data_IF_524757043452
#
_entry.id   IF_524757043452
#
_cell.length_a   1.000
_cell.length_b   1.000
_cell.length_c   1.000
_cell.angle_alpha   90.00
_cell.angle_beta   90.00
_cell.angle_gamma   90.00
#
_symmetry.space_group_name_H-M   'P 1'
#
loop_
_entity.id
_entity.type
_entity.pdbx_description
1 polymer ?
#
# COMPACT_ATOMS: atom_id res chain seq x y z
N UNK A 1 -11.86 0.80 7.27
CA UNK A 1 -12.25 1.94 6.74
C UNK A 1 -13.85 2.29 6.23
N UNK A 2 -15.27 1.93 7.28
CA UNK A 2 -15.86 2.30 6.59
C UNK A 2 -16.30 4.34 7.70
N UNK A 3 -15.39 4.24 8.36
CA UNK A 3 -15.35 5.56 9.11
C UNK A 3 -14.72 6.47 8.05
N UNK A 4 -13.94 6.44 7.68
CA UNK A 4 -13.38 6.76 6.38
C UNK A 4 -13.84 7.78 5.37
N UNK A 5 -14.69 6.41 4.91
CA UNK A 5 -15.32 6.77 4.09
C UNK A 5 -16.48 7.92 3.72
N UNK A 6 -17.59 7.11 5.32
CA UNK A 6 -18.32 8.28 5.36
C UNK A 6 -17.67 9.86 5.94
N UNK A 7 -16.44 9.95 6.22
CA UNK A 7 -16.05 11.46 6.45
C UNK A 7 -15.81 11.76 4.98
N UNK A 8 -15.57 11.13 4.16
CA UNK A 8 -14.72 11.83 2.65
C UNK A 8 -16.10 11.85 2.10
N UNK A 9 -17.00 10.92 2.22
CA UNK A 9 -18.34 11.06 1.03
C UNK A 9 -18.52 12.97 2.12
N UNK A 10 -19.26 12.64 3.22
CA UNK A 10 -19.57 13.86 3.47
C UNK A 10 -19.15 15.38 3.00
N UNK A 11 -17.96 15.35 3.17
CA UNK A 11 -16.60 16.45 2.39
C UNK A 11 -16.97 16.54 0.83
N UNK A 12 -17.21 15.22 0.23
CA UNK A 12 -17.59 15.15 -1.19
C UNK A 12 -18.79 16.32 -1.42
N UNK A 13 -20.00 15.49 -0.32
CA UNK A 13 -21.45 16.42 -0.34
C UNK A 13 -20.89 18.37 0.00
N UNK A 14 -20.55 18.33 0.20
CA UNK A 14 -20.13 19.73 0.99
C UNK A 14 -19.26 20.71 -0.20
N UNK A 15 -18.76 19.88 -0.42
CA UNK A 15 -17.30 20.22 -1.76
C UNK A 15 -17.89 20.96 -3.15
N UNK A 16 -18.96 19.57 -3.70
CA UNK A 16 -19.34 19.63 -4.96
C UNK A 16 -18.35 19.06 -5.55
N UNK A 17 -18.37 19.78 -7.07
CA UNK A 17 -17.15 19.72 -8.00
C UNK A 17 -16.11 20.00 -8.00
N UNK A 18 -15.05 18.76 -7.88
CA UNK A 18 -13.56 19.23 -7.57
C UNK A 18 -12.41 18.06 -8.02
N UNK A 19 -11.85 18.29 -7.64
CA UNK A 19 -10.70 16.85 -7.80
C UNK A 19 -10.02 17.06 -6.50
N UNK A 20 -9.79 16.48 -5.84
CA UNK A 20 -9.25 15.08 -4.87
C UNK A 20 -8.33 14.24 -4.90
N UNK A 21 -7.51 14.82 -4.35
CA UNK A 21 -6.16 14.18 -4.49
C UNK A 21 -5.94 13.17 -3.44
N UNK A 22 -5.47 12.16 -3.54
CA UNK A 22 -5.41 10.79 -2.32
C UNK A 22 -3.81 10.54 -3.18
N UNK A 23 -3.20 10.01 -1.61
CA UNK A 23 -1.87 9.65 -2.03
C UNK A 23 -1.95 8.01 -2.40
N UNK A 24 -0.80 7.39 -3.14
CA UNK A 24 -0.93 5.94 -3.26
C UNK A 24 -1.00 4.90 -2.41
N UNK A 25 0.03 5.62 -1.46
CA UNK A 25 0.45 4.97 -0.03
C UNK A 25 -0.60 4.17 0.71
N UNK A 26 -1.86 4.81 0.45
CA UNK A 26 -2.78 4.13 1.34
C UNK A 26 -3.93 3.59 0.59
N UNK A 27 -3.17 2.90 -0.45
CA UNK A 27 -3.51 2.17 -1.76
C UNK A 27 -5.09 1.76 -1.66
N UNK A 28 -5.42 0.64 -0.74
CA UNK A 28 -7.17 0.66 -0.66
C UNK A 28 -8.04 1.58 -0.21
N UNK A 29 -7.40 2.65 0.56
CA UNK A 29 -8.29 3.90 0.82
C UNK A 29 -8.55 4.63 -0.18
N UNK A 30 -7.50 4.73 -1.65
CA UNK A 30 -7.55 5.16 -3.00
C UNK A 30 -8.79 4.26 -3.89
N UNK A 31 -8.86 3.09 -3.36
CA UNK A 31 -9.48 1.90 -4.45
C UNK A 31 -10.79 2.05 -4.10
N UNK A 32 -11.23 2.08 -2.20
CA UNK A 32 -12.67 2.43 -2.58
C UNK A 32 -13.23 3.73 -2.21
N UNK A 33 -12.61 5.05 -2.49
CA UNK A 33 -12.81 6.29 -2.72
C UNK A 33 -13.04 6.45 -4.55
N UNK A 34 -12.33 5.74 -5.07
CA UNK A 34 -12.70 5.87 -6.85
C UNK A 34 -14.19 5.11 -6.98
N UNK A 35 -13.90 3.79 -6.12
CA UNK A 35 -15.20 2.99 -6.44
C UNK A 35 -16.20 3.81 -5.59
N UNK A 36 -16.43 4.12 -4.71
CA UNK A 36 -17.07 5.00 -4.28
C UNK A 36 -18.09 6.32 -4.77
N UNK A 37 -16.63 7.04 -5.43
CA UNK A 37 -17.54 7.84 -6.23
C UNK A 37 -17.98 7.43 -7.36
N UNK A 38 -17.48 6.68 -8.20
CA UNK A 38 -17.94 6.08 -9.15
C UNK A 38 -19.47 5.29 -8.97
N UNK A 39 -19.94 4.57 -8.12
CA UNK A 39 -20.39 3.49 -7.57
C UNK A 39 -22.33 4.84 -7.39
N UNK A 40 -21.64 6.05 -6.80
CA UNK A 40 -22.59 6.97 -6.40
C UNK A 40 -22.70 8.23 -7.22
N UNK A 41 -21.80 7.80 -8.52
CA UNK A 41 -21.93 9.28 -9.85
C UNK A 41 -21.64 10.55 -8.98
N UNK A 42 -20.99 10.83 -8.27
CA UNK A 42 -19.98 11.68 -7.47
C UNK A 42 -19.55 13.10 -8.54
N UNK A 43 -19.57 13.94 -8.44
CA UNK A 43 -18.67 14.69 -9.36
C UNK A 43 -17.51 15.12 -9.17
N UNK A 44 -16.28 14.23 -8.68
CA UNK A 44 -15.15 14.33 -8.41
C UNK A 44 -14.46 13.70 -9.00
N UNK A 45 -13.40 14.32 -9.18
CA UNK A 45 -12.20 13.68 -10.03
C UNK A 45 -11.26 13.27 -9.02
N UNK A 46 -10.88 11.82 -8.79
CA UNK A 46 -9.77 11.15 -7.47
C UNK A 46 -8.55 10.68 -8.46
N UNK A 47 -7.78 12.10 -7.82
CA UNK A 47 -6.18 11.99 -8.38
C UNK A 47 -5.73 11.31 -7.68
N UNK A 48 -4.72 10.20 -8.50
CA UNK A 48 -3.72 9.42 -7.24
C UNK A 48 -2.58 10.26 -7.16
N UNK A 49 -1.39 10.90 -6.14
CA UNK A 49 -0.85 10.92 -5.93
C UNK A 49 0.29 9.98 -5.71
N UNK A 50 1.98 10.05 -5.81
CA UNK A 50 2.80 8.78 -6.27
C UNK A 50 3.10 8.79 -4.65
N UNK A 51 3.55 7.96 -3.86
CA UNK A 51 4.06 7.42 -2.54
C UNK A 51 4.94 8.66 -2.22
N UNK A 52 5.47 9.37 -2.00
CA UNK A 52 6.62 10.26 -1.26
C UNK A 52 7.32 9.31 -0.75
N UNK A 53 8.57 9.39 -0.58
CA UNK A 53 9.76 8.33 -0.05
C UNK A 53 10.80 9.81 0.53
N UNK A 54 11.15 8.81 1.51
CA UNK A 54 12.85 9.16 1.74
C UNK A 54 13.21 8.66 0.97
N UNK A 55 15.00 9.27 1.45
CA UNK A 55 16.31 8.49 0.28
C UNK A 55 16.31 6.92 0.73
N UNK A 56 15.81 6.35 1.43
CA UNK A 56 16.23 5.30 2.03
C UNK A 56 15.04 4.10 1.28
N UNK A 57 13.83 4.73 1.32
CA UNK A 57 12.60 4.23 0.60
C UNK A 57 11.46 3.96 1.34
N UNK A 58 11.42 4.05 2.59
CA UNK A 58 10.38 4.28 3.53
C UNK A 58 9.59 5.85 3.40
N UNK A 59 8.11 5.27 2.66
CA UNK A 59 6.70 5.65 2.83
C UNK A 59 6.72 7.14 3.64
N UNK A 60 6.87 8.23 3.10
CA UNK A 60 6.43 9.73 4.46
C UNK A 60 4.97 8.79 4.98
N UNK A 61 4.60 9.25 6.29
CA UNK A 61 3.75 8.93 6.68
C UNK A 61 3.68 9.78 8.35
N UNK A 62 2.84 10.53 8.98
CA UNK A 62 2.36 11.16 9.98
C UNK A 62 3.27 10.04 11.33
N UNK A 63 2.85 9.19 11.14
CA UNK A 63 3.26 8.25 12.40
C UNK A 63 4.81 7.40 11.95
N UNK A 64 5.72 8.33 10.67
CA UNK A 64 7.59 8.08 11.20
C UNK A 64 7.91 9.22 12.20
N UNK A 65 6.88 10.16 12.79
CA UNK A 65 7.65 10.86 13.60
C UNK A 65 7.13 10.49 15.16
N UNK A 66 6.61 9.11 15.33
CA UNK A 66 6.41 8.66 16.21
C UNK A 66 7.84 6.83 16.38
N UNK A 67 8.61 7.11 15.42
CA UNK A 67 9.60 6.17 15.47
C UNK A 67 10.97 6.86 16.54
N UNK A 68 11.34 5.70 17.18
CA UNK A 68 12.69 6.32 17.51
C UNK A 68 14.06 5.92 16.61
N UNK A 69 14.85 6.74 16.92
CA UNK A 69 15.99 6.33 15.53
C UNK A 69 16.25 5.14 15.31
N UNK A 70 16.59 4.35 16.29
CA UNK A 70 16.55 2.63 15.70
C UNK A 70 15.18 2.02 15.29
N UNK A 71 14.26 2.36 15.33
CA UNK A 71 13.14 2.26 14.62
C UNK A 71 13.10 2.78 13.33
N UNK A 72 13.36 3.88 13.08
CA UNK A 72 13.63 4.61 11.89
C UNK A 72 14.35 4.13 10.96
N UNK A 73 15.51 3.87 11.19
CA UNK A 73 16.34 2.97 10.47
C UNK A 73 15.99 1.58 10.58
N UNK A 74 15.62 0.96 10.72
CA UNK A 74 14.62 -0.38 10.09
C UNK A 74 13.66 -0.43 9.67
N UNK A 75 12.86 0.94 9.49
CA UNK A 75 11.59 1.01 8.74
C UNK A 75 11.71 0.81 7.36
N UNK A 76 12.70 1.04 6.63
CA UNK A 76 13.34 0.88 5.34
C UNK A 76 13.04 -0.70 4.67
N UNK A 77 13.00 -1.53 5.80
CA UNK A 77 12.69 -2.97 5.31
C UNK A 77 11.24 -3.57 4.70
N UNK A 78 9.83 -2.10 4.78
CA UNK A 78 9.14 -2.06 4.23
C UNK A 78 8.84 -1.98 2.45
N UNK A 79 10.03 -1.37 2.11
CA UNK A 79 9.95 -1.06 0.61
C UNK A 79 10.94 -1.91 0.43
N UNK A 80 11.70 -2.64 0.99
CA UNK A 80 12.85 -3.57 0.79
C UNK A 80 12.26 -4.96 0.34
N UNK A 81 11.25 -5.48 1.24
CA UNK A 81 10.29 -6.52 1.06
C UNK A 81 9.49 -6.22 -0.19
N UNK A 82 8.95 -5.59 -0.47
CA UNK A 82 8.04 -4.98 -1.87
C UNK A 82 9.02 -4.92 -2.72
N UNK A 83 10.34 -4.43 -3.06
CA UNK A 83 11.14 -4.63 -3.70
C UNK A 83 11.85 -5.50 -4.54
N UNK A 84 12.07 -6.84 -3.35
CA UNK A 84 12.27 -8.37 -3.45
C UNK A 84 10.83 -8.53 -4.21
N UNK A 85 9.75 -8.32 -3.73
CA UNK A 85 8.42 -9.29 -4.80
C UNK A 85 8.40 -8.47 -5.67
N UNK A 86 8.60 -7.39 -6.14
CA UNK A 86 8.50 -6.84 -7.43
C UNK A 86 9.65 -7.23 -8.43
N UNK A 87 11.28 -7.41 -7.69
CA UNK A 87 12.06 -8.25 -8.64
C UNK A 87 11.94 -9.67 -8.90
N UNK A 88 11.36 -10.44 -7.81
CA UNK A 88 10.73 -11.49 -8.51
C UNK A 88 9.75 -12.00 -9.71
N UNK A 89 8.63 -11.36 -9.45
CA UNK A 89 7.94 -10.76 -10.99
C UNK A 89 8.71 -10.56 -11.65
N UNK A 90 9.76 -9.24 -11.62
CA UNK A 90 10.07 -9.28 -12.91
C UNK A 90 11.27 -10.50 -13.42
N UNK A 91 11.42 -11.16 -12.71
CA UNK A 91 12.49 -12.50 -13.14
C UNK A 91 11.27 -13.59 -13.64
N UNK A 92 9.88 -13.67 -13.46
CA UNK A 92 9.02 -14.67 -14.46
C UNK A 92 8.44 -15.30 -12.54
N UNK A 93 8.14 -14.94 -11.70
CA UNK A 93 7.88 -15.36 -10.42
C UNK A 93 5.98 -15.10 -10.83
N UNK A 94 5.33 -15.52 -10.86
CA UNK A 94 4.14 -15.49 -10.57
C UNK A 94 3.05 -15.89 -9.54
N UNK A 95 3.65 -16.95 -8.59
CA UNK A 95 3.04 -17.24 -7.63
C UNK A 95 2.87 -16.39 -6.55
N UNK A 96 1.71 -16.00 -5.67
CA UNK A 96 1.55 -15.02 -5.22
C UNK A 96 2.04 -15.54 -3.77
N UNK A 97 1.98 -16.46 -3.10
CA UNK A 97 2.31 -17.43 -2.06
C UNK A 97 3.83 -17.22 -1.83
N UNK A 98 4.86 -17.31 -3.42
CA UNK A 98 6.28 -17.12 -3.31
C UNK A 98 6.48 -15.61 -2.77
N UNK A 99 5.96 -14.55 -3.74
CA UNK A 99 6.01 -12.97 -3.60
C UNK A 99 5.92 -12.75 -1.73
N UNK A 100 4.55 -13.56 -1.53
CA UNK A 100 4.11 -13.08 -0.15
C UNK A 100 4.99 -14.00 0.80
N UNK A 101 5.64 -14.44 0.68
CA UNK A 101 7.38 -15.56 1.19
C UNK A 101 8.30 -14.43 1.53
N UNK A 102 8.59 -14.10 -0.26
CA UNK A 102 9.69 -13.06 0.28
C UNK A 102 9.59 -12.06 1.33
N UNK A 103 8.29 -11.10 0.93
CA UNK A 103 7.81 -10.26 1.67
C UNK A 103 8.15 -10.35 3.16
N UNK A 104 7.63 -11.61 3.55
CA UNK A 104 7.54 -12.40 4.84
C UNK A 104 8.99 -12.62 5.68
N UNK A 105 9.79 -12.50 4.80
CA UNK A 105 11.35 -13.39 5.02
C UNK A 105 11.99 -11.66 5.55
N UNK A 106 11.82 -10.46 4.72
CA UNK A 106 12.60 -9.81 4.73
C UNK A 106 11.97 -8.53 6.25
N UNK A 107 10.80 -8.65 6.38
CA UNK A 107 10.08 -8.15 7.43
C UNK A 107 10.58 -8.71 8.96
N UNK A 108 10.64 -9.95 8.55
CA UNK A 108 11.32 -11.67 9.90
C UNK A 108 12.29 -11.09 9.70
N UNK A 109 13.29 -10.52 9.29
CA UNK A 109 14.76 -10.66 9.24
C UNK A 109 15.09 -8.87 9.89
N UNK A 110 13.99 -8.19 9.99
CA UNK A 110 14.09 -7.10 10.86
C UNK A 110 13.83 -6.81 12.25
N UNK A 111 14.96 -6.94 12.74
CA UNK A 111 14.76 -7.24 14.75
C UNK A 111 13.47 -6.61 15.07
N UNK A 112 13.38 -5.10 15.02
CA UNK A 112 12.32 -4.14 15.46
C UNK A 112 11.10 -4.71 15.00
N UNK A 113 10.64 -5.11 13.95
CA UNK A 113 9.69 -5.19 12.62
C UNK A 113 8.97 -6.38 13.24
N UNK A 114 7.77 -6.53 13.40
CA UNK A 114 6.81 -7.61 13.02
C UNK A 114 6.14 -7.29 11.85
N UNK A 115 5.92 -7.88 11.06
CA UNK A 115 4.59 -8.89 9.87
C UNK A 115 3.53 -8.56 10.67
N UNK A 116 2.54 -7.55 10.32
CA UNK A 116 1.27 -7.77 10.80
C UNK A 116 0.35 -8.71 9.79
N UNK A 117 0.23 -8.21 7.98
CA UNK A 117 0.52 -8.64 6.65
C UNK A 117 1.22 -8.76 5.44
N UNK A 118 1.22 -9.65 4.40
CA UNK A 118 2.04 -8.97 3.60
C UNK A 118 0.82 -9.77 2.43
N UNK A 119 0.59 -9.18 1.62
CA UNK A 119 -0.70 -9.97 1.06
C UNK A 119 0.05 -9.27 -0.79
N UNK A 120 -0.76 -9.98 -1.80
CA UNK A 120 -0.87 -9.26 -3.61
C UNK A 120 -2.24 -9.56 -3.76
N UNK A 121 -2.67 -8.17 -4.32
CA UNK A 121 -3.30 -8.03 -4.76
C UNK A 121 -4.34 -7.42 -6.26
N UNK A 122 -5.19 -7.45 -6.65
CA UNK A 122 -5.77 -7.58 -7.61
C UNK A 122 -5.58 -5.83 -7.48
N UNK A 123 -5.35 -4.95 -8.79
CA UNK A 123 -5.60 -3.57 -8.50
C UNK A 123 -6.63 -3.18 -8.69
N UNK A 124 -7.81 -4.30 -9.83
CA UNK A 124 -9.19 -3.61 -10.10
C UNK A 124 -10.43 -4.30 -8.70
N UNK A 125 -9.76 -4.89 -8.10
CA UNK A 125 -10.51 -5.57 -7.05
C UNK A 125 -9.61 -5.35 -5.51
N UNK A 126 -8.78 -5.24 -5.25
CA UNK A 126 -8.16 -4.93 -3.79
C UNK A 126 -8.79 -6.61 -3.20
N UNK A 127 -8.88 -7.86 -3.92
CA UNK A 127 -9.31 -8.92 -3.42
C UNK A 127 -7.42 -9.66 -3.31
N UNK A 128 -7.32 -10.71 -3.12
CA UNK A 128 -6.10 -11.45 -3.11
C UNK A 128 -6.14 -12.11 -3.70
N UNK A 129 -4.59 -12.22 -4.62
CA UNK A 129 -5.11 -13.11 -5.74
C UNK A 129 -4.30 -14.84 -5.47
N UNK A 130 -3.70 -15.75 -6.60
CA UNK A 130 -3.24 -16.51 -6.13
C UNK A 130 -1.89 -16.88 -6.88
N UNK A 131 -2.28 -15.88 -8.17
CA UNK A 131 -1.23 -15.40 -9.23
C UNK A 131 -1.57 -14.47 -9.94
N UNK A 132 -0.11 -13.85 -10.85
CA UNK A 132 0.08 -12.54 -11.44
C UNK A 132 -0.38 -12.61 -13.12
N UNK A 133 -1.79 -12.91 -12.80
CA UNK A 133 -2.13 -13.01 -14.60
C UNK A 133 -3.29 -11.56 -15.05
N UNK A 134 -3.26 -10.77 -13.95
CA UNK A 134 -3.95 -9.73 -14.03
C UNK A 134 -3.20 -8.20 -13.34
N UNK A 135 -3.09 -6.98 -13.59
CA UNK A 135 -2.61 -6.09 -12.82
C UNK A 135 -2.66 -5.90 -11.44
N UNK A 136 -1.91 -6.87 -10.48
CA UNK A 136 -1.35 -6.58 -9.31
C UNK A 136 -0.53 -5.64 -8.60
N UNK A 137 -0.38 -5.79 -6.99
CA UNK A 137 0.21 -5.01 -5.85
C UNK A 137 0.41 -5.94 -4.97
N UNK A 138 1.86 -5.60 -4.60
CA UNK A 138 2.02 -6.17 -3.16
C UNK A 138 2.03 -5.01 -1.85
N UNK A 139 1.12 -5.36 -1.15
CA UNK A 139 0.49 -4.81 0.11
C UNK A 139 1.58 -5.41 1.08
N UNK A 140 2.29 -4.32 2.27
CA UNK A 140 2.62 -4.47 3.54
C UNK A 140 2.10 -4.02 4.60
N UNK A 141 2.12 -4.42 5.88
CA UNK A 141 2.16 -3.75 7.01
C UNK A 141 2.70 -4.84 7.99
N UNK A 142 3.65 -3.80 8.92
CA UNK A 142 4.59 -4.29 9.88
C UNK A 142 4.12 -2.96 11.06
N UNK A 143 4.74 -3.85 12.32
CA UNK A 143 4.69 -2.95 13.97
C UNK A 143 5.82 -3.49 14.35
N UNK A 144 6.34 -1.41 14.39
CA UNK A 144 7.03 -1.36 15.37
C UNK A 144 6.69 -1.07 16.67
N UNK A 145 7.50 -0.81 17.97
CA UNK A 145 7.10 -0.81 18.86
C UNK A 145 6.33 0.31 19.27
N UNK A 146 6.72 1.62 18.58
CA UNK A 146 6.06 2.90 18.78
C UNK A 146 5.02 3.17 17.68
N UNK A 147 4.89 2.19 16.53
CA UNK A 147 3.96 2.62 14.91
C UNK A 147 3.73 1.47 14.21
N UNK A 148 2.74 1.71 13.71
CA UNK A 148 2.16 0.31 13.18
C UNK A 148 2.34 0.73 11.55
N UNK A 149 3.07 0.67 10.35
CA UNK A 149 3.32 1.44 9.09
C UNK A 149 3.16 0.11 8.16
N UNK A 150 2.57 0.80 7.19
CA UNK A 150 2.22 0.36 5.93
C UNK A 150 2.58 0.90 4.91
N UNK A 151 3.08 0.15 3.13
CA UNK A 151 3.21 0.37 2.42
C UNK A 151 3.02 -0.49 0.93
N UNK A 152 3.18 -0.13 0.16
CA UNK A 152 2.75 -1.02 -1.54
C UNK A 152 3.31 -0.73 -2.28
N UNK A 153 3.92 -1.19 -3.58
CA UNK A 153 4.49 -1.46 -4.94
C UNK A 153 3.49 -2.08 -5.92
N UNK A 154 3.39 -1.62 -6.87
CA UNK A 154 2.43 -2.42 -8.34
C UNK A 154 3.99 -3.29 -8.71
N UNK A 155 3.46 -4.51 -9.10
CA UNK A 155 4.24 -5.67 -9.51
C UNK A 155 4.20 -5.79 -10.65
N UNK A 156 5.08 -5.71 -11.54
CA UNK A 156 5.40 -5.96 -13.02
C UNK A 156 4.14 -6.67 -13.59
N UNK A 157 3.87 -6.80 -15.08
CA UNK A 157 2.58 -7.66 -15.70
C UNK A 157 3.66 -8.55 -15.48
N UNK A 158 3.19 -10.34 -15.62
CA UNK A 158 3.65 -11.10 -16.32
C UNK A 158 4.07 -11.44 -17.83
N UNK A 159 5.91 -11.84 -17.97
CA UNK A 159 5.78 -11.46 -19.42
C UNK A 159 5.65 -12.35 -20.44
#
# INVERSE_FOLDING_TARGET
LHGVLKVVHRLFDLTGSCRAYFGEKDAQQLFLVRRMVEERELPVTVVPCPTARAPDGLAHSSRNARLSAEERDQAGCLFLALSEAAALARGGETDAAILIAAMGREIGATPLARLDYAAVVGEGTFEPITRLEVPARAVVAARFPSARLIDNLRLPPAA
#
